data_IF_732159145876
#
_entry.id   IF_732159145876
#
_cell.length_a   1.000
_cell.length_b   1.000
_cell.length_c   1.000
_cell.angle_alpha   90.00
_cell.angle_beta   90.00
_cell.angle_gamma   90.00
#
_symmetry.space_group_name_H-M   'P 1'
#
loop_
_entity.id
_entity.type
_entity.pdbx_description
1 polymer ?
#
# COMPACT_ATOMS: atom_id res chain seq x y z
N UNK A 1 8.92 3.48 -51.20
CA UNK A 1 9.47 4.41 -50.22
C UNK A 1 9.44 5.18 -50.56
N UNK A 2 8.41 6.04 -50.83
CA UNK A 2 8.39 7.54 -51.75
C UNK A 2 8.62 8.73 -50.42
N UNK A 3 10.13 9.23 -50.81
CA UNK A 3 10.52 10.23 -50.06
C UNK A 3 9.36 11.54 -49.97
N UNK A 4 9.27 11.70 -48.87
CA UNK A 4 8.15 12.61 -48.70
C UNK A 4 8.68 14.20 -49.36
N UNK A 5 8.18 14.72 -50.71
CA UNK A 5 8.45 15.52 -51.06
C UNK A 5 8.76 16.80 -50.08
N UNK A 6 9.74 18.15 -50.06
CA UNK A 6 9.79 18.97 -49.12
C UNK A 6 8.28 19.84 -49.54
N UNK A 7 7.43 20.06 -48.97
CA UNK A 7 6.46 20.79 -48.67
C UNK A 7 7.21 22.35 -48.52
N UNK A 8 7.78 23.01 -49.59
CA UNK A 8 8.44 24.27 -49.62
C UNK A 8 6.64 25.50 -49.37
N UNK A 9 6.02 25.28 -48.12
CA UNK A 9 4.99 26.38 -48.26
C UNK A 9 5.30 27.56 -48.20
N UNK A 10 4.60 28.45 -49.22
CA UNK A 10 4.96 29.84 -48.94
C UNK A 10 5.26 30.72 -47.91
N UNK A 11 6.16 31.35 -47.53
CA UNK A 11 6.58 32.50 -46.75
C UNK A 11 5.50 33.03 -45.34
N UNK A 12 4.42 33.29 -46.66
CA UNK A 12 3.46 34.03 -46.29
C UNK A 12 2.13 33.95 -46.95
N UNK A 13 0.96 34.38 -46.65
CA UNK A 13 -0.32 34.03 -46.80
C UNK A 13 -1.10 35.68 -47.70
N UNK A 14 -1.39 35.63 -48.92
CA UNK A 14 -1.92 36.79 -49.65
C UNK A 14 -2.93 37.84 -48.54
N UNK A 15 -2.58 38.96 -48.80
CA UNK A 15 -3.16 39.32 -47.71
C UNK A 15 -4.92 40.09 -48.33
N UNK A 16 -5.90 40.16 -47.78
CA UNK A 16 -7.22 40.80 -48.55
C UNK A 16 -7.96 41.64 -47.36
N UNK A 17 -8.68 42.59 -48.34
CA UNK A 17 -9.70 43.27 -47.14
C UNK A 17 -10.52 42.80 -46.39
N UNK A 18 -10.29 43.17 -45.20
CA UNK A 18 -10.91 42.22 -43.98
C UNK A 18 -10.91 40.67 -43.70
N UNK A 19 -9.61 40.84 -44.12
CA UNK A 19 -8.99 39.00 -43.80
C UNK A 19 -8.95 38.55 -42.82
N UNK A 20 -8.07 37.40 -41.72
CA UNK A 20 -8.19 37.21 -40.89
C UNK A 20 -6.45 37.88 -40.14
N UNK A 21 -6.89 37.81 -39.14
CA UNK A 21 -5.58 38.66 -38.21
C UNK A 21 -4.21 37.89 -38.09
N UNK A 22 -3.37 38.74 -38.99
CA UNK A 22 -2.22 37.52 -39.41
C UNK A 22 -1.61 37.49 -38.05
N UNK A 23 -1.63 37.87 -36.82
CA UNK A 23 -1.06 37.56 -35.43
C UNK A 23 -1.32 36.10 -34.99
N UNK A 24 -2.82 35.85 -34.96
CA UNK A 24 -3.49 34.91 -34.61
C UNK A 24 -3.24 33.41 -36.06
N UNK A 25 -3.48 33.84 -36.77
CA UNK A 25 -2.72 33.25 -38.00
C UNK A 25 -1.76 32.26 -37.86
N UNK A 26 -0.87 33.32 -37.54
CA UNK A 26 0.38 32.78 -37.45
C UNK A 26 0.93 31.76 -35.96
N UNK A 27 0.11 32.11 -34.86
CA UNK A 27 -0.18 31.39 -33.58
C UNK A 27 -0.70 30.24 -34.18
N UNK A 28 -1.92 30.07 -34.50
CA UNK A 28 -2.41 28.80 -35.06
C UNK A 28 -1.69 28.07 -35.50
N UNK A 29 -1.02 28.48 -36.87
CA UNK A 29 0.00 27.81 -37.75
C UNK A 29 0.62 26.97 -36.68
N UNK A 30 0.95 27.75 -35.81
CA UNK A 30 2.59 27.20 -35.03
C UNK A 30 2.18 26.25 -34.46
N UNK A 31 1.21 26.45 -33.41
CA UNK A 31 0.21 25.13 -32.31
C UNK A 31 0.06 23.84 -33.41
N UNK A 32 -0.36 23.99 -34.42
CA UNK A 32 -0.65 23.14 -35.15
C UNK A 32 0.21 22.30 -36.00
N UNK A 33 1.51 23.03 -35.93
CA UNK A 33 2.79 22.28 -36.44
C UNK A 33 3.47 21.66 -35.14
N UNK A 34 3.00 22.25 -34.27
CA UNK A 34 3.20 21.18 -32.82
C UNK A 34 2.87 20.15 -32.55
N UNK A 35 1.40 20.42 -33.15
CA UNK A 35 0.72 18.44 -32.46
C UNK A 35 1.12 17.75 -33.72
N UNK A 36 1.09 18.10 -35.15
CA UNK A 36 1.88 17.31 -36.22
C UNK A 36 2.83 17.07 -36.34
N UNK A 37 3.95 17.38 -35.48
CA UNK A 37 5.14 17.11 -34.84
C UNK A 37 4.81 15.82 -34.10
N UNK A 38 4.09 16.35 -32.93
CA UNK A 38 3.59 15.06 -31.72
C UNK A 38 3.39 14.24 -32.28
N UNK A 39 2.12 14.08 -33.33
CA UNK A 39 1.31 13.17 -33.94
C UNK A 39 2.71 12.37 -34.78
N UNK A 40 3.46 13.13 -35.44
CA UNK A 40 4.45 12.56 -36.20
C UNK A 40 5.41 11.68 -35.60
N UNK A 41 5.74 11.49 -34.27
CA UNK A 41 6.38 11.36 -33.55
C UNK A 41 5.86 10.10 -32.53
N UNK A 42 4.99 10.48 -32.07
CA UNK A 42 4.04 8.82 -31.43
C UNK A 42 3.69 7.88 -32.95
N UNK A 43 3.46 8.11 -33.96
CA UNK A 43 3.14 7.53 -34.99
C UNK A 43 4.53 6.92 -35.42
N UNK A 44 5.06 7.26 -35.80
CA UNK A 44 6.92 6.58 -35.77
C UNK A 44 7.04 5.60 -34.49
N UNK A 45 6.76 6.04 -33.16
CA UNK A 45 7.32 5.29 -32.25
C UNK A 45 6.34 3.84 -32.60
N UNK A 46 4.55 3.79 -32.78
CA UNK A 46 3.81 3.01 -33.12
C UNK A 46 4.06 2.34 -34.09
N UNK A 47 4.76 2.86 -34.96
CA UNK A 47 5.40 2.22 -36.68
C UNK A 47 6.67 1.26 -35.59
N UNK A 48 7.35 1.44 -34.77
CA UNK A 48 8.44 0.34 -34.63
C UNK A 48 8.40 -0.26 -33.80
N UNK A 49 6.88 0.04 -32.33
CA UNK A 49 6.44 -1.31 -32.03
C UNK A 49 6.06 -2.15 -32.59
N UNK A 50 5.11 -2.07 -33.65
CA UNK A 50 4.74 -2.94 -34.58
C UNK A 50 5.57 -3.81 -35.26
N UNK A 51 6.61 -2.94 -36.03
CA UNK A 51 7.44 -4.31 -36.04
C UNK A 51 8.14 -4.85 -35.34
N UNK A 52 8.58 -4.64 -34.08
CA UNK A 52 9.18 -5.32 -32.93
C UNK A 52 8.01 -6.50 -33.01
N UNK A 53 7.12 -6.23 -32.89
CA UNK A 53 6.17 -7.02 -32.14
C UNK A 53 5.54 -8.26 -33.56
N UNK A 54 5.86 -7.45 -34.96
CA UNK A 54 5.97 -8.77 -36.31
C UNK A 54 7.09 -9.35 -35.61
N UNK A 55 7.96 -9.08 -35.49
CA UNK A 55 9.61 -10.18 -35.53
C UNK A 55 9.35 -10.66 -34.25
N UNK A 56 8.94 -10.69 -33.21
CA UNK A 56 8.17 -11.82 -31.92
C UNK A 56 7.48 -12.71 -32.69
N UNK A 57 6.62 -12.31 -33.08
CA UNK A 57 5.26 -13.27 -33.58
C UNK A 57 6.04 -14.20 -34.36
N UNK A 58 6.45 -13.80 -35.48
CA UNK A 58 7.85 -14.60 -36.52
C UNK A 58 8.77 -15.54 -35.62
N UNK A 59 9.31 -15.32 -34.79
CA UNK A 59 10.30 -15.87 -34.09
C UNK A 59 9.69 -17.16 -33.20
N UNK A 60 8.51 -16.65 -32.68
CA UNK A 60 7.51 -17.37 -31.67
C UNK A 60 6.84 -18.79 -32.41
N UNK A 61 6.89 -17.99 -33.68
CA UNK A 61 6.27 -19.47 -35.02
C UNK A 61 6.99 -19.85 -35.17
N UNK A 62 7.84 -19.67 -35.50
CA UNK A 62 9.57 -20.73 -35.95
C UNK A 62 9.78 -21.66 -34.99
N UNK A 63 9.56 -21.27 -33.23
CA UNK A 63 10.04 -21.90 -32.16
C UNK A 63 9.01 -23.04 -32.39
N UNK A 64 7.37 -22.35 -32.51
CA UNK A 64 6.12 -23.39 -32.70
C UNK A 64 6.58 -24.51 -33.33
N UNK A 65 6.90 -24.69 -34.64
CA UNK A 65 7.16 -24.97 -35.90
C UNK A 65 8.19 -26.50 -35.41
N UNK A 66 9.43 -25.71 -35.02
CA UNK A 66 10.17 -26.24 -34.66
C UNK A 66 10.08 -27.36 -33.51
N UNK A 67 9.32 -26.96 -32.38
CA UNK A 67 8.67 -27.70 -31.38
C UNK A 67 7.79 -28.88 -32.15
N UNK A 68 7.20 -28.47 -32.68
CA UNK A 68 6.22 -29.21 -33.07
C UNK A 68 6.56 -30.82 -34.29
N UNK A 69 7.86 -30.22 -34.89
CA UNK A 69 8.58 -31.19 -35.83
C UNK A 69 9.04 -32.12 -35.00
N UNK A 70 9.57 -31.68 -33.47
CA UNK A 70 10.27 -32.58 -32.77
C UNK A 70 9.13 -33.56 -31.72
N UNK A 71 8.18 -32.73 -31.73
CA UNK A 71 7.24 -34.02 -30.84
C UNK A 71 6.79 -34.94 -32.16
N UNK A 72 6.21 -33.95 -33.69
CA UNK A 72 6.07 -35.26 -34.37
C UNK A 72 7.14 -36.51 -34.43
N UNK A 73 8.72 -35.93 -34.89
CA UNK A 73 9.94 -37.18 -34.85
C UNK A 73 9.49 -38.07 -33.45
N UNK A 74 9.44 -37.65 -32.09
CA UNK A 74 9.49 -38.19 -31.00
C UNK A 74 8.04 -39.14 -31.04
N UNK A 75 7.24 -38.77 -31.61
CA UNK A 75 6.12 -39.45 -31.98
C UNK A 75 5.88 -40.49 -33.11
N UNK A 76 7.05 -40.42 -33.83
CA UNK A 76 6.64 -41.00 -35.37
C UNK A 76 7.92 -42.10 -35.54
N UNK A 77 8.71 -41.72 -34.62
CA UNK A 77 9.86 -42.72 -34.72
C UNK A 77 9.34 -44.02 -33.44
N UNK A 78 9.15 -45.27 -34.22
CA UNK A 78 9.22 -46.33 -33.02
C UNK A 78 9.97 -46.47 -32.16
N UNK A 79 9.59 -46.11 -30.91
CA UNK A 79 10.15 -46.23 -29.76
C UNK A 79 11.18 -48.07 -29.47
N UNK A 80 12.37 -48.01 -29.59
CA UNK A 80 13.23 -48.71 -29.45
C UNK A 80 12.99 -49.32 -28.23
N UNK A 81 12.62 -50.27 -27.95
CA UNK A 81 12.04 -51.10 -26.57
C UNK A 81 12.63 -50.55 -25.48
N UNK A 82 14.14 -50.57 -25.82
CA UNK A 82 15.31 -50.20 -24.62
C UNK A 82 15.22 -48.56 -23.92
N UNK A 83 14.98 -47.66 -25.26
CA UNK A 83 14.38 -46.40 -24.85
C UNK A 83 12.91 -46.10 -24.25
N UNK A 84 12.27 -47.07 -24.14
CA UNK A 84 11.11 -46.75 -23.36
C UNK A 84 11.00 -46.66 -21.52
N UNK A 85 12.60 -47.66 -21.19
CA UNK A 85 12.91 -47.42 -19.92
C UNK A 85 13.66 -46.34 -19.33
N UNK A 86 14.52 -45.59 -20.00
CA UNK A 86 15.43 -44.50 -19.96
C UNK A 86 14.01 -43.22 -19.99
N UNK A 87 13.06 -42.96 -20.89
CA UNK A 87 12.27 -42.24 -20.61
C UNK A 87 11.36 -42.37 -19.74
N UNK A 88 10.60 -43.30 -18.64
CA UNK A 88 10.08 -43.28 -17.92
C UNK A 88 10.86 -43.43 -16.45
N UNK A 89 12.52 -43.83 -16.62
CA UNK A 89 13.43 -43.28 -15.49
C UNK A 89 13.39 -41.77 -15.64
N UNK A 90 13.60 -41.22 -16.39
CA UNK A 90 13.43 -39.55 -16.71
C UNK A 90 12.16 -38.56 -16.05
N UNK A 91 11.45 -39.14 -16.88
CA UNK A 91 9.83 -38.77 -15.88
C UNK A 91 9.53 -38.93 -15.00
N UNK A 92 10.15 -40.09 -13.83
CA UNK A 92 10.17 -40.54 -12.86
C UNK A 92 10.87 -39.66 -11.96
N UNK A 93 12.54 -39.76 -12.46
CA UNK A 93 13.01 -37.88 -11.89
C UNK A 93 12.50 -36.84 -11.59
N UNK A 94 11.69 -36.50 -12.92
CA UNK A 94 11.19 -35.29 -13.19
C UNK A 94 10.01 -34.85 -11.88
N UNK A 95 9.27 -36.41 -11.87
CA UNK A 95 8.32 -36.45 -10.98
C UNK A 95 8.62 -36.20 -9.65
N UNK A 96 10.01 -36.71 -9.42
CA UNK A 96 10.11 -36.96 -7.76
C UNK A 96 10.97 -35.24 -7.38
N UNK A 97 11.47 -34.24 -8.83
CA UNK A 97 11.83 -33.17 -8.49
C UNK A 97 10.65 -32.08 -8.34
N UNK A 98 9.60 -32.43 -9.06
CA UNK A 98 8.55 -31.69 -9.27
C UNK A 98 7.38 -31.95 -7.53
N UNK A 99 7.75 -33.08 -7.11
CA UNK A 99 7.14 -33.41 -5.88
C UNK A 99 7.91 -33.06 -4.47
N UNK A 100 9.42 -33.08 -4.62
CA UNK A 100 10.34 -31.73 -3.83
C UNK A 100 9.75 -30.56 -3.79
N UNK A 101 9.92 -30.34 -5.27
CA UNK A 101 9.80 -28.79 -5.31
C UNK A 101 7.83 -28.24 -4.63
N UNK A 102 6.95 -29.34 -4.62
CA UNK A 102 5.45 -29.27 -4.23
C UNK A 102 5.72 -29.39 -2.75
N UNK A 103 6.50 -30.02 -2.20
CA UNK A 103 6.56 -30.15 -0.48
C UNK A 103 7.27 -29.35 -0.18
N UNK A 104 8.36 -28.96 -0.53
CA UNK A 104 9.35 -27.52 -0.25
C UNK A 104 8.66 -26.41 -0.82
N UNK A 105 7.64 -25.96 -1.30
CA UNK A 105 6.95 -25.08 -1.26
C UNK A 105 5.99 -24.90 -0.43
N UNK A 106 5.33 -26.02 -0.13
CA UNK A 106 4.05 -26.13 0.86
C UNK A 106 4.52 -26.04 2.21
N UNK A 107 6.09 -26.20 2.65
CA UNK A 107 6.69 -25.84 4.18
C UNK A 107 6.68 -24.74 4.16
N UNK A 108 7.11 -23.85 3.56
CA UNK A 108 7.96 -22.66 2.63
C UNK A 108 6.54 -21.74 3.30
N UNK A 109 5.28 -22.31 2.35
CA UNK A 109 4.28 -21.17 3.15
C UNK A 109 3.61 -21.56 4.26
N UNK A 110 3.66 -22.67 4.78
CA UNK A 110 3.40 -23.03 5.91
C UNK A 110 4.25 -22.34 7.32
N UNK A 111 5.31 -22.57 6.34
CA UNK A 111 6.12 -21.58 7.96
C UNK A 111 5.96 -20.18 7.76
N UNK A 112 5.92 -19.58 6.72
CA UNK A 112 5.50 -18.27 6.18
C UNK A 112 4.01 -17.50 7.16
N UNK A 113 2.87 -18.45 7.23
CA UNK A 113 1.28 -18.41 7.83
C UNK A 113 2.03 -18.83 9.14
N UNK A 114 2.75 -19.67 9.83
CA UNK A 114 2.88 -19.78 11.27
C UNK A 114 3.61 -18.22 12.01
N UNK A 115 4.67 -17.97 11.08
CA UNK A 115 5.04 -16.85 11.73
C UNK A 115 4.32 -15.62 11.43
N UNK A 116 3.43 -15.34 10.51
CA UNK A 116 2.53 -14.42 10.75
C UNK A 116 1.96 -14.71 11.71
N UNK A 117 1.47 -15.65 12.00
CA UNK A 117 0.22 -15.85 12.74
C UNK A 117 1.06 -15.77 14.23
N UNK A 118 2.32 -16.19 14.56
CA UNK A 118 2.71 -15.42 15.80
C UNK A 118 3.58 -13.91 15.67
N UNK A 119 3.70 -13.26 15.13
CA UNK A 119 4.21 -11.79 15.06
C UNK A 119 2.74 -11.50 15.20
N UNK A 120 1.44 -11.81 14.86
CA UNK A 120 0.00 -10.95 15.12
C UNK A 120 -0.49 -11.58 16.39
N UNK A 121 0.25 -12.57 16.74
CA UNK A 121 -0.66 -12.98 18.43
C UNK A 121 0.24 -12.32 19.10
N UNK A 122 1.20 -12.40 18.89
CA UNK A 122 2.58 -11.47 19.70
C UNK A 122 2.23 -9.55 20.02
N UNK A 123 1.87 -9.18 18.77
CA UNK A 123 1.54 -7.67 18.61
C UNK A 123 0.00 -7.48 19.68
N UNK A 124 -0.78 -8.30 19.09
CA UNK A 124 -2.17 -8.09 20.22
C UNK A 124 -2.00 -8.49 21.52
N UNK A 125 -1.35 -9.34 22.08
CA UNK A 125 -1.01 -9.98 23.00
C UNK A 125 0.18 -8.29 23.98
N UNK A 126 0.89 -7.97 23.31
CA UNK A 126 1.54 -6.26 23.58
C UNK A 126 0.62 -5.04 23.56
N UNK A 127 -0.02 -5.19 22.89
CA UNK A 127 -1.40 -3.69 22.71
C UNK A 127 -2.40 -3.95 24.06
N UNK A 128 -2.69 -5.38 23.98
CA UNK A 128 -3.92 -6.04 25.54
C UNK A 128 -2.74 -5.74 26.66
N UNK A 129 -1.52 -5.95 26.76
CA UNK A 129 -0.88 -5.26 28.31
C UNK A 129 -0.99 -4.05 27.75
N UNK A 130 -0.17 -3.11 26.86
CA UNK A 130 -0.54 -1.72 27.13
C UNK A 130 -1.76 -0.91 27.08
N UNK A 131 -2.61 -1.50 26.85
CA UNK A 131 -4.02 -1.03 27.58
C UNK A 131 -4.33 -1.57 28.73
N UNK A 132 -4.38 -2.66 29.13
CA UNK A 132 -4.32 -2.95 30.81
C UNK A 132 -3.41 -2.13 31.60
N UNK A 133 -2.05 -1.86 31.08
CA UNK A 133 -1.62 -0.98 31.84
C UNK A 133 -1.83 0.28 32.05
N UNK A 134 -2.45 1.22 30.52
CA UNK A 134 -3.48 2.39 31.03
C UNK A 134 -4.53 2.62 31.69
N UNK A 135 -5.70 1.48 31.75
CA UNK A 135 -6.17 1.23 32.40
C UNK A 135 -6.48 1.14 34.05
N UNK A 136 -5.12 0.88 34.33
CA UNK A 136 -4.83 0.59 35.79
C UNK A 136 -4.36 2.10 36.09
N UNK A 137 -3.36 2.30 35.40
CA UNK A 137 -2.40 3.53 35.83
C UNK A 137 -3.94 5.18 35.87
N UNK A 138 -4.95 4.78 34.89
CA UNK A 138 -6.08 5.63 35.29
C UNK A 138 -6.81 5.46 36.27
N UNK A 139 -6.56 4.38 36.53
CA UNK A 139 -7.97 3.40 37.80
C UNK A 139 -6.77 4.09 39.31
N UNK A 140 -5.90 4.34 39.20
CA UNK A 140 -4.78 4.36 40.21
C UNK A 140 -4.90 6.08 40.47
N UNK A 141 -4.86 6.74 39.51
CA UNK A 141 -4.84 8.30 39.19
C UNK A 141 -6.55 8.62 39.87
N UNK A 142 -7.10 7.64 39.44
CA UNK A 142 -8.53 8.58 39.96
C UNK A 142 -9.15 8.24 41.72
N UNK A 143 -8.29 6.84 42.09
CA UNK A 143 -8.39 6.41 43.21
C UNK A 143 -7.41 7.36 44.00
N UNK A 144 -6.01 8.27 43.91
CA UNK A 144 -5.48 9.12 44.17
C UNK A 144 -6.17 10.71 44.41
N UNK A 145 -7.32 10.83 43.09
CA UNK A 145 -7.96 12.12 43.11
C UNK A 145 -8.83 11.60 44.51
N UNK A 146 -9.90 11.00 44.48
CA UNK A 146 -10.80 10.54 45.35
C UNK A 146 -10.81 10.79 46.94
N UNK A 147 -9.27 10.35 47.02
CA UNK A 147 -8.38 9.96 48.46
C UNK A 147 -8.00 11.80 48.82
N UNK A 148 -7.94 12.32 48.26
CA UNK A 148 -7.25 13.62 47.88
C UNK A 148 -8.60 14.67 48.27
N UNK A 149 -9.66 14.14 47.82
CA UNK A 149 -10.99 15.02 47.56
C UNK A 149 -11.38 14.56 49.59
N UNK A 150 -11.33 13.42 49.70
CA UNK A 150 -11.83 12.81 51.03
C UNK A 150 -11.04 13.52 52.12
N UNK A 151 -10.06 13.42 52.35
CA UNK A 151 -8.64 14.30 53.16
C UNK A 151 -9.20 16.18 52.92
N UNK A 152 -9.09 16.43 52.05
CA UNK A 152 -9.36 17.77 51.93
C UNK A 152 -10.96 18.39 52.72
N UNK A 153 -12.09 17.30 52.75
CA UNK A 153 -13.10 17.47 52.97
C UNK A 153 -13.17 16.58 54.63
N UNK A 154 -12.70 16.20 55.27
CA UNK A 154 -12.06 16.03 56.83
C UNK A 154 -11.32 16.81 57.37
N UNK A 155 -10.39 17.72 56.78
CA UNK A 155 -9.85 18.67 57.15
C UNK A 155 -10.62 19.74 56.99
N UNK A 156 -11.76 19.90 56.53
CA UNK A 156 -12.81 21.33 56.37
C UNK A 156 -13.50 21.13 57.44
N UNK A 157 -14.03 19.85 57.76
CA UNK A 157 -14.81 19.42 58.81
C UNK A 157 -14.20 19.41 60.13
N UNK A 158 -13.28 19.24 60.53
CA UNK A 158 -11.98 19.67 61.71
C UNK A 158 -12.08 20.71 61.72
N UNK A 159 -11.71 21.89 61.29
CA UNK A 159 -11.14 23.53 61.02
C UNK A 159 -13.13 24.00 61.63
N UNK A 160 -14.08 23.45 60.94
CA UNK A 160 -15.45 23.88 61.58
C UNK A 160 -15.87 23.46 62.87
N UNK A 161 -15.62 22.05 63.02
CA UNK A 161 -15.24 21.83 64.69
C UNK A 161 -14.72 22.29 65.90
N UNK A 162 -13.57 22.84 65.28
CA UNK A 162 -12.29 23.70 66.17
C UNK A 162 -12.92 24.94 65.88
N UNK A 163 -13.39 25.84 65.09
CA UNK A 163 -14.06 27.34 65.34
C UNK A 163 -15.60 27.13 65.96
N UNK A 164 -16.42 25.87 65.92
CA UNK A 164 -17.36 26.22 67.15
C UNK A 164 -17.43 25.76 67.84
N UNK A 165 -16.08 25.03 68.68
CA UNK A 165 -15.83 24.52 69.68
C UNK A 165 -15.08 26.15 70.56
N UNK A 166 -14.03 26.81 69.68
CA UNK A 166 -13.72 28.06 70.05
C UNK A 166 -14.91 29.38 70.37
N UNK A 167 -16.18 29.23 69.30
CA UNK A 167 -16.98 29.88 69.72
C UNK A 167 -17.89 29.89 70.67
N UNK A 168 -18.24 28.86 70.84
CA UNK A 168 -18.87 28.00 72.45
C UNK A 168 -18.34 28.51 73.79
N UNK A 169 -16.71 28.39 74.02
CA UNK A 169 -15.91 28.62 74.62
C UNK A 169 -16.10 30.71 74.61
N UNK A 170 -16.15 31.10 74.10
CA UNK A 170 -16.35 32.61 74.06
C UNK A 170 -17.79 33.06 74.46
N UNK A 171 -18.23 31.98 74.03
CA UNK A 171 -20.07 32.40 74.74
C UNK A 171 -19.89 32.41 76.11
N UNK A 172 -19.64 31.22 76.37
CA UNK A 172 -19.51 30.61 78.15
C UNK A 172 -18.89 31.47 78.77
N UNK A 173 -17.57 32.00 78.21
CA UNK A 173 -16.86 33.24 78.89
C UNK A 173 -17.83 34.50 78.82
N UNK A 174 -18.70 34.95 78.37
CA UNK A 174 -19.42 36.12 78.25
C UNK A 174 -20.71 36.13 78.92
N UNK A 175 -21.06 35.20 79.27
CA UNK A 175 -22.16 35.25 80.01
C UNK A 175 -22.11 35.28 81.77
N UNK A 176 -21.91 36.59 82.37
CA UNK A 176 -21.42 36.66 83.89
C UNK A 176 -22.89 36.40 84.42
N UNK A 177 -23.13 35.78 85.31
CA UNK A 177 -24.02 35.36 86.58
C UNK A 177 -24.90 36.51 86.79
N UNK A 178 -25.96 36.56 85.81
CA UNK A 178 -26.86 37.73 85.96
C UNK A 178 -27.56 36.73 87.46
N UNK A 179 -27.21 36.34 88.41
CA UNK A 179 -28.57 36.23 89.43
C UNK A 179 -29.49 37.76 89.61
N UNK A 180 -30.82 37.38 89.33
CA UNK A 180 -31.63 38.02 90.15
C UNK A 180 -32.41 37.42 91.62
N UNK A 181 -32.36 38.43 92.48
CA UNK A 181 -32.31 38.86 94.03
C UNK A 181 -33.93 38.15 93.76
#
# INVERSE_FOLDING_TARGET
MTAPLPLTLPESFALTFRGYDREQVDERIDELLAEIRLLTTDRDAAVAEAEHLARQLEHARAENAELTARADRLCRAPADPAAVGDRVRHLLELAHAEADGVVTAARERAAAIVGEAEESASRRTADARAQAGRIVEDARRRAERLAAVERRTADRLRRIDAFLADAEALLDERTPLRAVA
#
